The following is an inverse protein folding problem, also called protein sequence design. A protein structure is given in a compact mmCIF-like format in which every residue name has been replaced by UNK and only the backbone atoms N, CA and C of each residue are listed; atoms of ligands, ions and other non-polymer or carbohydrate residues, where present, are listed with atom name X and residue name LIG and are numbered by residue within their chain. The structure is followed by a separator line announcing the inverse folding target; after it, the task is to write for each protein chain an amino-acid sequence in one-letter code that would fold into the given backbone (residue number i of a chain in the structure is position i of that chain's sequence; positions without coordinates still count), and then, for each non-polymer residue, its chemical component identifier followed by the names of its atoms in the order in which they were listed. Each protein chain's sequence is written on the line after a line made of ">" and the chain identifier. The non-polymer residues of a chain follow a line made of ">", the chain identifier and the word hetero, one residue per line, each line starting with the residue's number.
data_IF_214987474077
#
_entry.id   IF_214987474077
#
_cell.length_a   1.000
_cell.length_b   1.000
_cell.length_c   1.000
_cell.angle_alpha   90.00
_cell.angle_beta   90.00
_cell.angle_gamma   90.00
#
_symmetry.space_group_name_H-M   'P 1'
#
loop_
_entity.id
_entity.type
_entity.pdbx_description
1 polymer ?
#
# COMPACT_ATOMS: atom_id res chain seq x y z
N UNK A 1 -20.48 -1.99 16.51
CA UNK A 1 -19.00 -1.36 16.97
C UNK A 1 -19.30 0.01 16.05
N UNK A 2 -19.23 1.45 16.84
CA UNK A 2 -19.05 2.31 16.19
C UNK A 2 -18.19 3.18 15.33
N UNK A 3 -17.68 3.70 14.07
CA UNK A 3 -16.52 3.75 13.72
C UNK A 3 -17.22 5.87 13.50
N UNK A 4 -16.02 6.70 14.03
CA UNK A 4 -16.03 8.08 14.13
C UNK A 4 -14.97 8.34 12.95
N UNK A 5 -15.46 8.76 11.74
CA UNK A 5 -14.50 9.34 10.53
C UNK A 5 -14.47 10.57 10.67
N UNK A 6 -13.08 11.41 11.20
CA UNK A 6 -12.79 12.20 10.96
C UNK A 6 -12.30 12.72 9.52
N UNK A 7 -12.99 14.05 8.89
CA UNK A 7 -12.24 14.40 7.81
C UNK A 7 -10.81 14.33 7.43
N UNK A 8 -9.97 14.78 8.72
CA UNK A 8 -8.44 14.65 8.47
C UNK A 8 -7.67 13.64 8.76
N UNK A 9 -8.45 12.16 8.59
CA UNK A 9 -7.69 10.88 8.61
C UNK A 9 -6.45 10.71 7.44
N UNK A 10 -7.26 11.47 5.98
CA UNK A 10 -6.14 11.05 5.14
C UNK A 10 -4.56 12.16 5.43
N UNK A 11 -4.69 13.21 5.75
CA UNK A 11 -3.96 14.23 6.37
C UNK A 11 -3.29 13.85 7.36
N UNK A 12 -3.69 13.54 8.12
CA UNK A 12 -2.72 12.78 9.47
C UNK A 12 -2.03 11.30 9.31
N UNK A 13 -2.76 10.76 8.02
CA UNK A 13 -1.70 9.73 7.74
C UNK A 13 -0.93 10.10 6.29
N UNK A 14 -0.38 11.12 5.62
CA UNK A 14 0.09 11.54 4.69
C UNK A 14 1.27 12.66 5.44
N UNK A 15 1.09 12.83 6.71
CA UNK A 15 1.91 13.44 7.87
C UNK A 15 2.64 12.42 8.32
N UNK A 16 2.56 11.55 8.65
CA UNK A 16 3.28 9.86 9.42
C UNK A 16 3.94 8.92 8.38
N UNK A 17 3.31 8.95 7.20
CA UNK A 17 3.77 7.78 6.19
C UNK A 17 5.40 7.37 6.52
N UNK A 18 6.00 9.05 5.88
CA UNK A 18 7.44 9.29 5.84
C UNK A 18 8.07 8.81 7.19
N UNK A 19 7.78 8.72 7.92
CA UNK A 19 8.57 8.25 8.92
C UNK A 19 8.30 6.65 9.29
N UNK A 20 7.57 6.26 9.13
CA UNK A 20 6.88 4.93 9.09
C UNK A 20 7.71 4.43 7.79
N UNK A 21 7.93 4.85 6.53
CA UNK A 21 8.69 4.34 5.77
C UNK A 21 10.08 4.32 6.68
N UNK A 22 10.70 5.14 6.60
CA UNK A 22 12.48 5.33 7.13
C UNK A 22 12.37 4.60 7.70
N UNK A 23 11.82 4.48 9.05
CA UNK A 23 11.80 2.94 10.03
C UNK A 23 11.78 2.06 9.70
N UNK A 24 11.17 1.47 8.67
CA UNK A 24 10.99 0.07 7.86
C UNK A 24 12.05 -0.18 7.10
N UNK A 25 12.67 0.64 6.72
CA UNK A 25 13.32 0.43 5.24
C UNK A 25 14.76 0.91 5.27
N UNK A 26 14.90 1.59 6.25
CA UNK A 26 16.55 2.14 6.50
C UNK A 26 17.38 1.23 7.13
N UNK A 27 16.87 0.13 7.84
CA UNK A 27 17.99 -1.23 7.61
C UNK A 27 17.91 -1.95 6.47
N UNK A 28 17.11 -1.55 5.36
CA UNK A 28 17.63 -2.16 4.06
C UNK A 28 18.52 -0.85 2.70
N UNK A 29 18.73 -0.01 3.55
CA UNK A 29 19.09 1.02 3.04
C UNK A 29 18.25 1.27 1.64
N UNK A 30 16.69 1.30 1.54
CA UNK A 30 15.71 1.63 0.62
C UNK A 30 15.52 2.71 0.81
N UNK A 31 15.72 3.91 -0.52
CA UNK A 31 15.19 5.17 -0.21
C UNK A 31 14.30 5.37 -1.15
N UNK A 32 14.48 4.82 -2.26
CA UNK A 32 13.43 5.53 -3.77
C UNK A 32 12.49 4.29 -3.57
N UNK A 33 11.33 4.60 -2.64
CA UNK A 33 9.77 4.19 -2.70
C UNK A 33 8.83 3.95 -4.24
N UNK A 34 9.86 4.65 -5.52
CA UNK A 34 9.23 3.77 -6.59
C UNK A 34 9.86 2.84 -6.97
N UNK A 35 10.57 2.08 -6.37
CA UNK A 35 11.31 1.11 -6.06
C UNK A 35 10.81 -0.40 -5.85
N UNK A 36 10.00 -0.17 -4.52
CA UNK A 36 8.73 -1.05 -3.95
C UNK A 36 7.58 -1.28 -4.72
N UNK A 37 7.17 -2.46 -4.19
CA UNK A 37 5.77 -2.53 -5.17
C UNK A 37 4.73 -2.32 -3.58
N UNK A 38 3.46 -1.78 -3.36
CA UNK A 38 2.97 -1.19 -2.75
C UNK A 38 1.60 -2.13 -2.58
N UNK A 39 0.91 -2.35 -1.27
CA UNK A 39 -0.32 -2.91 -0.72
C UNK A 39 -0.31 -1.91 -0.02
N UNK A 40 -1.43 -0.75 -0.12
CA UNK A 40 -1.77 0.07 1.20
C UNK A 40 -3.08 -0.31 1.03
N UNK A 41 -4.11 -0.25 2.39
CA UNK A 41 -5.45 -0.63 2.74
C UNK A 41 -5.85 0.46 2.53
N UNK A 42 -6.92 0.51 1.58
CA UNK A 42 -7.99 1.71 0.91
C UNK A 42 -9.03 1.75 2.12
N UNK A 43 -8.50 2.77 2.70
CA UNK A 43 -9.78 3.14 3.63
C UNK A 43 -11.03 4.10 2.87
N UNK A 44 -10.30 4.85 1.62
CA UNK A 44 -11.27 5.28 0.53
C UNK A 44 -10.11 6.39 -0.15
N UNK A 45 -10.42 6.56 -1.45
CA UNK A 45 -9.39 7.44 -2.69
C UNK A 45 -8.65 8.53 -2.19
N UNK A 46 -9.16 8.99 -1.27
CA UNK A 46 -8.83 10.45 -0.89
C UNK A 46 -7.40 10.04 0.17
N UNK A 47 -7.15 9.10 0.85
CA UNK A 47 -6.17 8.36 1.48
C UNK A 47 -5.07 8.09 0.55
N UNK A 48 -5.37 6.94 -0.71
CA UNK A 48 -4.62 6.94 -1.52
C UNK A 48 -4.10 7.99 -2.25
N UNK A 49 -4.62 9.22 -2.57
CA UNK A 49 -4.22 10.29 -3.13
C UNK A 49 -3.15 11.24 -2.58
N UNK A 50 -3.52 11.40 -1.44
CA UNK A 50 -2.52 11.74 -0.60
C UNK A 50 -1.25 10.85 -0.15
N UNK A 51 -1.35 10.00 -0.14
CA UNK A 51 -0.04 8.83 0.07
C UNK A 51 1.14 9.15 -1.71
N UNK A 52 0.02 8.81 -2.65
CA UNK A 52 0.52 9.10 -3.87
C UNK A 52 1.01 10.68 -3.95
N UNK A 53 0.43 11.65 -3.44
CA UNK A 53 1.22 13.30 -3.81
C UNK A 53 2.54 13.48 -2.84
N UNK A 54 2.12 12.68 -1.34
CA UNK A 54 2.85 12.86 -0.64
C UNK A 54 4.83 12.05 -0.69
N UNK A 55 4.55 11.15 -1.16
CA UNK A 55 5.82 10.34 -1.87
C UNK A 55 5.99 10.46 -3.09
N UNK A 56 5.76 10.80 -4.05
CA UNK A 56 5.54 11.24 -5.28
C UNK A 56 5.73 10.00 -5.96
N UNK A 57 4.84 8.70 -5.33
CA UNK A 57 4.37 7.76 -6.19
C UNK A 57 3.85 7.92 -7.49
N UNK A 58 4.56 7.09 -8.65
CA UNK A 58 4.23 7.01 -9.58
C UNK A 58 2.82 6.36 -9.78
N UNK A 59 1.74 6.29 -10.56
CA UNK A 59 0.49 6.19 -10.62
C UNK A 59 0.43 4.92 -10.57
N UNK A 60 1.31 3.60 -11.55
CA UNK A 60 0.74 2.51 -11.56
C UNK A 60 1.81 1.84 -10.17
N UNK A 61 2.14 2.93 -9.06
CA UNK A 61 2.43 1.61 -7.32
C UNK A 61 1.24 1.58 -6.85
N UNK A 62 0.03 2.16 -6.68
CA UNK A 62 -1.31 1.93 -6.13
C UNK A 62 -2.27 1.30 -7.28
N UNK A 63 -2.32 0.77 -8.25
CA UNK A 63 -2.89 0.45 -9.33
C UNK A 63 -3.73 -0.61 -8.98
N UNK A 64 -2.88 -1.35 -7.81
CA UNK A 64 -3.14 -2.79 -7.96
C UNK A 64 -4.82 -2.44 -6.57
N UNK A 65 -3.78 -1.78 -5.84
CA UNK A 65 -4.89 -1.16 -4.38
C UNK A 65 -6.39 -0.26 -4.75
N UNK A 66 -6.16 0.62 -5.82
CA UNK A 66 -7.68 0.84 -6.99
C UNK A 66 -7.44 -0.14 -7.46
N UNK A 67 -7.69 -1.00 -7.88
CA UNK A 67 -8.38 -1.83 -8.89
C UNK A 67 -9.28 -2.91 -7.50
N UNK A 68 -8.71 -2.93 -6.70
CA UNK A 68 -9.49 -3.70 -5.83
C UNK A 68 -10.55 -3.07 -4.78
N UNK A 69 -9.90 -1.52 -4.72
CA UNK A 69 -11.19 -0.31 -3.99
C UNK A 69 -12.66 -0.53 -5.09
N UNK A 70 -11.91 -0.39 -6.70
CA UNK A 70 -13.18 -0.05 -7.36
C UNK A 70 -14.08 -1.65 -7.39
N UNK A 71 -13.80 -2.26 -7.35
CA UNK A 71 -13.81 -3.68 -7.67
C UNK A 71 -15.06 -4.07 -5.93
N UNK A 72 -14.44 -3.54 -5.41
CA UNK A 72 -15.09 -4.64 -3.67
C UNK A 72 -15.33 -3.50 -3.31
N UNK A 73 -15.05 -2.02 -2.54
CA UNK A 73 -15.33 -1.27 -2.14
C UNK A 73 -13.92 -1.39 -0.98
N UNK A 74 -14.45 -0.60 0.50
CA UNK A 74 -14.05 -0.94 1.59
C UNK A 74 -14.07 -2.37 2.49
N UNK A 75 -13.53 -3.27 2.14
CA UNK A 75 -13.88 -4.63 3.12
C UNK A 75 -13.47 -4.63 4.77
N UNK A 76 -12.46 -3.72 5.04
CA UNK A 76 -12.08 -3.18 6.49
C UNK A 76 -10.39 -4.36 5.94
N UNK A 77 -9.95 -4.76 7.29
CA UNK A 77 -8.80 -5.70 7.13
C UNK A 77 -8.90 -6.48 5.81
N UNK A 78 -9.37 -6.90 5.41
CA UNK A 78 -9.50 -8.15 4.06
C UNK A 78 -9.15 -7.70 2.99
N UNK A 79 -9.01 -6.36 2.82
CA UNK A 79 -8.44 -5.53 1.43
C UNK A 79 -6.90 -5.75 1.25
N UNK A 80 -6.40 -5.67 2.49
CA UNK A 80 -4.71 -5.79 1.88
C UNK A 80 -4.57 -7.41 1.74
N UNK A 81 -5.08 -8.44 1.81
CA UNK A 81 -5.25 -9.84 1.52
C UNK A 81 -5.48 -10.01 0.40
N UNK A 82 -6.83 -9.00 -0.31
CA UNK A 82 -6.86 -9.13 -1.67
C UNK A 82 -6.22 -8.51 -2.82
N UNK A 83 -5.83 -7.30 -2.03
CA UNK A 83 -4.95 -6.58 -3.06
C UNK A 83 -3.13 -7.68 -3.45
N UNK A 84 -2.86 -8.24 -2.27
CA UNK A 84 -1.80 -9.27 -2.22
C UNK A 84 -2.15 -10.25 -3.06
N UNK A 85 -3.46 -10.67 -3.78
CA UNK A 85 -4.03 -11.35 -4.21
C UNK A 85 -4.48 -11.00 -5.66
N UNK A 86 -4.96 -10.55 -5.58
CA UNK A 86 -5.00 -9.35 -7.11
C UNK A 86 -3.57 -9.33 -7.90
N UNK A 87 -2.71 -8.54 -7.00
CA UNK A 87 -0.80 -8.35 -7.39
C UNK A 87 -0.31 -9.64 -7.87
N UNK A 88 -0.42 -10.49 -6.79
CA UNK A 88 0.51 -11.98 -7.83
C UNK A 88 -0.23 -12.60 -9.01
N UNK A 89 -1.52 -12.42 -8.99
CA UNK A 89 -2.36 -13.19 -9.97
C UNK A 89 -1.78 -12.24 -11.57
N UNK A 90 -1.96 -10.89 -11.67
CA UNK A 90 -1.56 -9.73 -12.51
C UNK A 90 -0.08 -10.29 -13.14
N UNK A 91 0.86 -10.07 -11.93
CA UNK A 91 1.86 -10.39 -12.02
C UNK A 91 2.62 -11.51 -13.17
N UNK A 92 1.71 -12.92 -12.21
CA UNK A 92 2.15 -14.12 -13.54
C UNK A 92 1.22 -13.74 -14.37
N UNK A 93 -0.04 -13.63 -14.79
CA UNK A 93 -0.58 -13.22 -16.03
C UNK A 93 0.54 -12.33 -17.23
N UNK A 94 1.05 -11.69 -16.32
CA UNK A 94 1.56 -10.46 -17.36
C UNK A 94 3.31 -10.95 -17.62
N UNK A 95 3.49 -12.43 -16.92
CA UNK A 95 5.03 -12.88 -17.73
C UNK A 95 6.28 -11.76 -16.08
N UNK A 96 5.70 -11.07 -15.25
CA UNK A 96 6.62 -10.85 -14.64
C UNK A 96 7.49 -11.67 -13.83
N UNK A 97 8.80 -10.53 -13.45
CA UNK A 97 9.81 -12.06 -13.06
C UNK A 97 9.68 -12.26 -11.22
N UNK A 98 8.64 -11.39 -10.55
CA UNK A 98 8.52 -11.44 -9.49
C UNK A 98 6.57 -11.37 -8.82
N UNK A 99 6.58 -12.23 -7.30
CA UNK A 99 4.91 -12.06 -7.51
C UNK A 99 4.62 -10.22 -7.15
N UNK A 100 6.12 -9.67 -6.73
CA UNK A 100 5.36 -8.35 -6.03
C UNK A 100 5.94 -7.25 -7.65
N UNK A 101 4.95 -7.57 -8.83
CA UNK A 101 5.13 -6.76 -9.94
C UNK A 101 6.59 -6.74 -10.39
N UNK A 102 7.33 -7.72 -10.63
CA UNK A 102 8.71 -7.88 -11.11
C UNK A 102 9.78 -6.86 -10.52
N UNK A 103 9.28 -6.49 -8.72
CA UNK A 103 10.63 -5.64 -8.21
C UNK A 103 10.48 -7.08 -6.51
N UNK A 104 11.76 -6.61 -5.81
CA UNK A 104 11.85 -7.51 -4.82
C UNK A 104 11.31 -7.24 -3.85
N UNK A 105 11.72 -6.05 -3.35
CA UNK A 105 10.59 -5.32 -2.25
C UNK A 105 9.78 -4.87 -2.45
N UNK A 106 8.58 -4.89 -0.74
CA UNK A 106 7.37 -4.09 -1.27
C UNK A 106 7.11 -3.56 0.09
N UNK A 107 5.98 -2.95 0.54
CA UNK A 107 5.30 -2.41 1.73
C UNK A 107 4.05 -2.42 1.62
N UNK A 108 3.63 -3.59 2.46
CA UNK A 108 2.08 -3.68 2.83
C UNK A 108 1.74 -2.27 3.85
N UNK A 109 0.87 -1.45 3.82
CA UNK A 109 0.46 -0.84 4.89
C UNK A 109 -0.78 -0.82 5.48
N UNK A 110 -1.37 -0.89 6.27
CA UNK A 110 -2.90 -1.01 6.97
C UNK A 110 -2.82 0.43 8.45
N UNK A 111 -4.48 1.11 8.07
CA UNK A 111 -4.48 2.01 9.01
C UNK A 111 -6.08 1.59 9.79
N UNK A 112 -6.16 2.14 10.65
CA UNK A 112 -6.75 1.45 11.85
C UNK A 112 -7.25 3.21 12.84
N UNK A 113 -8.28 2.49 13.66
CA UNK A 113 -9.14 3.38 14.66
C UNK A 113 -7.35 3.77 15.77
N UNK A 114 -7.31 5.01 16.12
CA UNK A 114 -6.77 5.36 17.04
C UNK A 114 -5.81 6.52 17.03
N UNK A 115 -5.48 7.41 15.64
CA UNK A 115 -5.00 6.10 13.92
C UNK A 115 -3.99 5.79 14.69
N UNK A 116 -3.76 4.68 13.91
CA UNK A 116 -2.59 3.18 13.81
C UNK A 116 -2.40 2.60 12.76
N UNK A 117 -1.05 3.13 12.46
CA UNK A 117 -0.48 2.42 11.27
C UNK A 117 0.36 1.53 11.45
N UNK A 118 0.16 0.33 10.31
CA UNK A 118 0.82 -0.85 10.54
C UNK A 118 1.63 -0.77 9.39
N UNK A 119 3.10 -1.45 9.38
CA UNK A 119 4.18 -1.67 8.23
C UNK A 119 4.59 -2.74 8.26
N UNK A 120 4.76 -3.42 7.25
CA UNK A 120 4.64 -4.93 7.09
C UNK A 120 6.02 -4.58 5.60
N UNK A 121 7.25 -4.85 5.99
CA UNK A 121 8.30 -5.26 4.67
C UNK A 121 8.22 -6.45 4.26
N UNK A 122 7.67 -6.41 2.79
CA UNK A 122 7.59 -7.82 2.23
C UNK A 122 8.74 -7.94 1.30
N UNK A 123 9.21 -9.44 1.31
CA UNK A 123 9.92 -9.52 -0.27
C UNK A 123 9.72 -10.55 -1.00
N UNK A 124 9.12 -10.60 -2.24
CA UNK A 124 8.85 -10.95 -3.29
C UNK A 124 9.05 -12.48 -3.92
N UNK A 125 8.89 -13.36 -4.82
CA UNK A 125 8.97 -14.53 -5.14
C UNK A 125 9.24 -14.70 -6.07
N UNK A 126 9.96 -15.57 -6.84
CA UNK A 126 10.18 -15.49 -8.31
C UNK A 126 9.03 -16.88 -9.14
N UNK A 127 8.18 -16.20 -10.32
CA UNK A 127 7.02 -16.61 -10.86
C UNK A 127 7.82 -17.54 -12.02
#
# INVERSE_FOLDING_TARGET
>A
LTFHLLKDVPGIVSKNIDKALVEAFQPLGISDYNSIFWIAHPGGPAILDQVEQKLALKPEKMRATREVLSEYGNMSSACVLFILDEMRKKSAQNGLKTTGEGLDWGVLFGFGPGLTIETVVLHSVAI
#
